data_IF_932520518623
#
_entry.id   IF_932520518623
#
_cell.length_a   1.000
_cell.length_b   1.000
_cell.length_c   1.000
_cell.angle_alpha   90.00
_cell.angle_beta   90.00
_cell.angle_gamma   90.00
#
_symmetry.space_group_name_H-M   'P 1'
#
loop_
_entity.id
_entity.type
_entity.pdbx_description
1 polymer ?
#
# COMPACT_ATOMS: atom_id res chain seq x y z
N UNK A 1 14.52 9.87 23.20
CA UNK A 1 12.93 10.03 23.41
C UNK A 1 12.43 8.74 21.95
N UNK A 2 12.56 7.59 22.05
CA UNK A 2 11.95 6.73 21.36
C UNK A 2 10.06 7.18 21.75
N UNK A 3 9.85 7.69 20.98
CA UNK A 3 8.52 8.35 20.99
C UNK A 3 7.45 7.15 21.30
N UNK A 4 6.23 7.46 21.59
CA UNK A 4 4.88 6.20 21.51
C UNK A 4 4.71 5.94 19.98
N UNK A 5 5.39 6.15 18.84
CA UNK A 5 4.65 5.82 17.31
C UNK A 5 6.08 4.91 16.51
N UNK A 6 6.67 4.90 17.08
CA UNK A 6 8.09 4.09 16.39
C UNK A 6 7.76 2.36 15.54
N UNK A 7 7.86 2.43 14.85
CA UNK A 7 7.80 1.21 13.88
C UNK A 7 9.29 0.97 14.59
N UNK A 8 9.87 -0.44 14.34
CA UNK A 8 11.53 -0.40 14.43
C UNK A 8 12.41 0.33 13.11
N UNK A 9 13.21 0.67 13.55
CA UNK A 9 14.29 2.03 12.81
C UNK A 9 14.74 0.81 11.67
N UNK A 10 14.62 -0.39 11.47
CA UNK A 10 14.84 -1.18 9.77
C UNK A 10 13.42 -1.04 9.16
N UNK A 11 12.06 -0.91 9.58
CA UNK A 11 11.00 -0.68 9.04
C UNK A 11 10.87 0.70 8.79
N UNK A 12 11.31 1.76 9.42
CA UNK A 12 10.97 2.81 9.14
C UNK A 12 11.64 3.20 7.76
N UNK A 13 13.29 2.51 7.82
CA UNK A 13 14.47 3.11 6.84
C UNK A 13 13.53 1.85 5.20
N UNK A 14 12.87 1.10 5.40
CA UNK A 14 12.29 -0.11 4.27
C UNK A 14 11.37 1.07 3.42
N UNK A 15 10.61 1.27 4.58
CA UNK A 15 9.29 1.85 4.03
C UNK A 15 9.27 3.50 3.72
N UNK A 16 10.25 4.41 4.46
CA UNK A 16 10.73 5.47 3.30
C UNK A 16 11.67 5.38 1.95
N UNK A 17 12.15 4.12 1.80
CA UNK A 17 13.24 3.52 0.22
C UNK A 17 12.08 2.92 -0.48
N UNK A 18 11.14 2.12 0.05
CA UNK A 18 10.14 1.36 -1.12
C UNK A 18 8.98 1.54 -0.95
N UNK A 19 8.47 1.96 0.33
CA UNK A 19 7.30 2.19 0.39
C UNK A 19 6.07 3.28 0.90
N UNK A 20 7.09 4.58 -0.02
CA UNK A 20 6.73 5.75 0.26
C UNK A 20 5.28 6.65 -0.54
N UNK A 21 4.69 5.66 -1.49
CA UNK A 21 4.08 6.32 -2.46
C UNK A 21 2.37 6.45 -1.62
N UNK A 22 1.81 5.85 -0.77
CA UNK A 22 1.39 5.78 0.16
C UNK A 22 1.45 7.35 0.94
N UNK A 23 2.38 7.78 1.40
CA UNK A 23 3.18 8.54 2.75
C UNK A 23 2.43 9.93 1.89
N UNK A 24 2.75 10.07 0.53
CA UNK A 24 2.61 11.13 -0.54
C UNK A 24 1.30 11.32 -0.75
N UNK A 25 -0.08 10.68 -0.78
CA UNK A 25 -1.22 10.78 -1.02
C UNK A 25 -1.66 11.49 0.42
N UNK A 26 -1.28 11.70 1.44
CA UNK A 26 -1.88 12.28 2.79
C UNK A 26 -3.39 11.70 3.05
N UNK A 27 -3.85 10.30 2.28
CA UNK A 27 -5.30 10.16 2.63
C UNK A 27 -5.05 9.06 2.49
N UNK A 28 -5.92 7.76 3.42
CA UNK A 28 -6.17 6.71 2.89
C UNK A 28 -8.08 6.54 3.71
N UNK A 29 -8.89 5.60 3.17
CA UNK A 29 -9.98 5.47 3.88
C UNK A 29 -10.24 4.46 4.73
N UNK A 30 -10.25 3.81 5.89
CA UNK A 30 -10.64 3.02 7.09
C UNK A 30 -11.93 2.36 7.01
N UNK A 31 -12.66 1.30 6.95
CA UNK A 31 -13.76 1.42 6.63
C UNK A 31 -15.36 2.09 6.99
N UNK A 32 -15.02 3.02 5.62
CA UNK A 32 -15.46 3.95 4.89
C UNK A 32 -15.11 5.65 5.68
N UNK A 33 -14.00 5.58 6.45
CA UNK A 33 -14.13 6.58 7.20
C UNK A 33 -12.49 7.09 6.74
N UNK A 34 -12.77 8.76 6.74
CA UNK A 34 -11.26 9.31 5.51
C UNK A 34 -10.53 9.35 7.01
N UNK A 35 -9.36 8.72 6.62
CA UNK A 35 -7.95 9.23 7.99
C UNK A 35 -7.03 10.44 6.64
N UNK A 36 -6.90 11.44 7.23
CA UNK A 36 -5.50 12.13 6.73
C UNK A 36 -4.84 12.35 7.54
N UNK A 37 -3.50 12.90 7.13
CA UNK A 37 -2.16 13.40 7.77
C UNK A 37 -1.79 14.23 6.90
N UNK A 38 -0.69 15.09 7.46
CA UNK A 38 -0.17 15.59 6.71
C UNK A 38 1.07 15.07 5.29
N UNK A 39 0.85 15.59 4.24
CA UNK A 39 1.99 14.85 2.69
C UNK A 39 3.07 16.32 2.53
N UNK A 40 2.85 17.73 2.74
CA UNK A 40 3.50 18.73 2.65
C UNK A 40 4.88 18.59 3.52
N UNK A 41 5.75 17.80 4.02
CA UNK A 41 6.65 17.41 4.80
C UNK A 41 7.55 16.63 4.78
N UNK A 42 8.67 16.70 5.20
CA UNK A 42 9.65 15.47 4.66
C UNK A 42 9.23 14.02 5.12
N UNK A 43 9.75 13.00 4.11
CA UNK A 43 9.08 11.99 3.89
C UNK A 43 8.95 11.30 5.44
N UNK A 44 10.20 11.55 6.69
CA UNK A 44 9.44 10.83 8.38
C UNK A 44 8.76 11.71 8.72
N UNK A 45 8.39 12.58 8.54
CA UNK A 45 7.44 13.62 8.89
C UNK A 45 5.66 13.31 8.35
N UNK A 46 6.22 12.97 7.32
CA UNK A 46 5.11 12.10 6.63
C UNK A 46 4.47 10.46 7.19
N UNK A 47 5.72 9.81 7.14
CA UNK A 47 5.55 8.53 7.44
C UNK A 47 5.00 8.66 9.31
N UNK A 48 5.47 9.19 10.06
CA UNK A 48 5.22 9.75 10.89
C UNK A 48 3.86 10.00 11.48
N UNK A 49 3.49 11.09 10.37
CA UNK A 49 1.89 11.52 10.77
C UNK A 49 0.98 10.41 10.39
N UNK A 50 1.30 9.53 9.58
CA UNK A 50 0.35 8.51 9.11
C UNK A 50 0.22 7.32 9.29
N UNK A 51 1.96 7.09 10.79
CA UNK A 51 1.23 6.10 11.73
C UNK A 51 0.82 6.56 12.93
N UNK A 52 0.61 8.02 13.26
CA UNK A 52 0.26 8.75 14.33
C UNK A 52 -1.37 8.53 14.05
N UNK A 53 -1.87 8.87 12.89
CA UNK A 53 -3.67 8.70 12.38
C UNK A 53 -3.92 7.67 12.41
N UNK A 54 -2.98 6.62 11.65
CA UNK A 54 -3.85 5.52 11.07
C UNK A 54 -4.09 4.37 12.49
N UNK A 55 -2.89 4.47 13.12
CA UNK A 55 -2.95 3.23 14.67
C UNK A 55 -4.03 4.59 15.58
N UNK A 56 -4.19 5.56 15.72
CA UNK A 56 -5.22 6.10 16.15
C UNK A 56 -6.69 5.29 15.49
N UNK A 57 -6.66 5.41 14.27
CA UNK A 57 -8.01 4.98 13.40
C UNK A 57 -8.50 3.41 13.78
N UNK A 58 -7.49 2.97 14.00
CA UNK A 58 -6.97 1.37 13.98
C UNK A 58 -7.41 1.11 15.41
N UNK A 59 -6.88 1.88 16.48
CA UNK A 59 -7.82 1.83 18.24
C UNK A 59 -9.22 2.18 18.20
N UNK A 60 -9.75 2.94 17.42
CA UNK A 60 -11.24 3.35 17.81
C UNK A 60 -12.19 1.92 16.95
N UNK A 61 -11.15 1.14 16.18
CA UNK A 61 -12.71 -0.03 15.62
C UNK A 61 -12.36 -0.92 16.86
N UNK A 62 -13.79 -1.50 16.83
CA UNK A 62 -14.18 -2.73 17.66
C UNK A 62 -13.56 -3.84 17.52
N UNK A 63 -13.41 -4.15 16.17
CA UNK A 63 -12.94 -4.97 15.51
C UNK A 63 -11.54 -5.61 15.87
N UNK A 64 -10.68 -4.43 16.18
CA UNK A 64 -8.98 -4.25 16.61
C UNK A 64 -8.85 -4.29 18.10
N UNK A 65 -10.16 -3.96 18.95
CA UNK A 65 -9.69 -3.58 20.10
C UNK A 65 -9.11 -4.67 21.29
N UNK A 66 -9.06 -5.99 20.78
CA UNK A 66 -8.21 -7.01 21.28
C UNK A 66 -6.90 -7.39 20.81
N UNK A 67 -6.37 -6.06 20.03
CA UNK A 67 -4.70 -6.35 19.44
C UNK A 67 -3.94 -5.31 20.10
N UNK A 68 -2.70 -5.93 20.23
CA UNK A 68 -1.67 -5.34 21.30
C UNK A 68 -0.96 -4.18 20.36
N UNK A 69 -0.82 -3.14 21.22
CA UNK A 69 -0.72 -1.63 19.93
C UNK A 69 0.83 -1.66 19.56
N UNK A 70 1.49 -2.97 19.64
CA UNK A 70 2.72 -3.23 19.01
C UNK A 70 2.34 -3.72 17.88
N UNK A 71 0.92 -4.51 17.43
CA UNK A 71 0.37 -4.82 16.25
C UNK A 71 -0.32 -3.80 15.46
N UNK A 72 -1.14 -3.25 16.33
CA UNK A 72 -1.63 -2.02 15.80
C UNK A 72 -0.49 -1.16 14.65
N UNK A 73 0.74 -0.95 15.65
CA UNK A 73 1.58 0.19 14.80
C UNK A 73 2.44 -0.64 13.85
N UNK A 74 2.97 -2.37 13.48
CA UNK A 74 3.45 -2.82 12.47
C UNK A 74 2.42 -2.46 11.29
N UNK A 75 1.23 -2.67 11.66
CA UNK A 75 -0.26 -2.67 10.66
C UNK A 75 0.41 -1.28 9.52
N UNK A 76 0.92 0.00 10.15
CA UNK A 76 1.48 0.75 9.38
C UNK A 76 2.33 0.52 8.05
N UNK A 77 3.62 -0.71 8.55
CA UNK A 77 4.31 -1.06 7.40
C UNK A 77 3.62 -2.05 6.62
N UNK A 78 2.60 -2.98 7.37
CA UNK A 78 1.93 -3.96 6.15
C UNK A 78 1.23 -3.16 5.30
N UNK A 79 0.45 -2.24 5.97
CA UNK A 79 -0.57 -1.14 4.47
C UNK A 79 0.38 -0.45 4.28
N UNK A 80 1.44 0.34 4.25
CA UNK A 80 2.33 0.57 3.55
C UNK A 80 2.86 -0.19 2.02
N UNK A 81 3.43 -1.49 3.02
CA UNK A 81 3.89 -2.52 1.90
C UNK A 81 2.67 -2.72 0.78
N UNK A 82 1.78 -3.12 0.99
CA UNK A 82 0.52 -3.61 0.60
C UNK A 82 0.75 -2.77 -0.38
N UNK A 83 0.49 -1.34 0.07
CA UNK A 83 0.06 -0.15 -1.14
C UNK A 83 0.95 0.46 -2.19
N UNK A 84 1.92 -0.25 -2.11
CA UNK A 84 3.39 0.33 -2.73
C UNK A 84 3.14 -0.43 -4.07
N UNK A 85 3.12 0.40 -5.59
CA UNK A 85 2.24 -0.11 -6.73
C UNK A 85 4.04 -0.56 -7.03
N UNK A 86 4.97 -0.23 -6.83
CA UNK A 86 6.03 -0.59 -7.04
C UNK A 86 5.97 -2.05 -6.89
N UNK A 87 5.39 -2.68 -5.61
CA UNK A 87 5.20 -4.29 -5.35
C UNK A 87 4.20 -5.12 -5.73
N UNK A 88 2.91 -3.73 -5.77
CA UNK A 88 1.80 -5.02 -6.04
C UNK A 88 1.63 -5.03 -8.11
N UNK A 89 2.06 -4.29 -8.23
CA UNK A 89 1.97 -4.09 -10.27
C UNK A 89 3.58 -4.59 -11.08
N UNK A 90 4.76 -4.88 -10.08
CA UNK A 90 5.70 -4.87 -10.36
C UNK A 90 5.51 -6.50 -11.44
N UNK A 91 5.02 -7.25 -10.99
CA UNK A 91 4.75 -8.91 -11.50
C UNK A 91 4.36 -8.43 -12.75
N UNK A 92 2.80 -7.58 -12.70
CA UNK A 92 2.30 -7.47 -14.00
C UNK A 92 3.19 -6.20 -15.06
N UNK A 93 3.63 -5.20 -14.59
CA UNK A 93 4.38 -5.06 -15.61
C UNK A 93 5.24 -5.81 -16.22
N UNK A 94 6.26 -6.65 -15.36
CA UNK A 94 7.31 -7.71 -15.86
C UNK A 94 6.25 -8.52 -16.95
N UNK A 95 5.11 -8.72 -16.35
CA UNK A 95 4.74 -9.92 -17.50
C UNK A 95 4.57 -9.12 -18.65
N UNK A 96 3.65 -7.90 -18.60
CA UNK A 96 3.28 -7.21 -20.17
C UNK A 96 4.61 -6.96 -20.46
N UNK A 97 5.84 -6.78 -20.01
CA UNK A 97 7.36 -6.68 -20.60
C UNK A 97 7.75 -7.50 -21.28
N UNK A 98 7.71 -8.42 -20.74
CA UNK A 98 7.69 -9.68 -20.84
C UNK A 98 6.99 -10.58 -22.38
N UNK A 99 5.77 -10.59 -22.13
CA UNK A 99 5.08 -10.72 -23.43
C UNK A 99 4.66 -9.59 -24.64
N UNK A 100 4.65 -8.44 -24.46
CA UNK A 100 4.59 -7.62 -25.21
C UNK A 100 6.05 -6.73 -25.73
N UNK A 101 6.96 -6.89 -24.81
CA UNK A 101 8.24 -6.15 -25.30
C UNK A 101 8.57 -4.87 -25.47
N UNK A 102 7.28 -4.11 -24.51
CA UNK A 102 6.83 -2.88 -24.11
C UNK A 102 6.63 -2.46 -22.68
N UNK A 103 7.41 -1.25 -22.44
CA UNK A 103 7.51 -0.75 -21.54
C UNK A 103 6.11 -0.65 -21.40
N UNK A 104 5.74 -0.01 -19.70
CA UNK A 104 4.10 0.37 -19.38
C UNK A 104 4.58 1.02 -17.99
N UNK A 105 3.53 2.08 -17.92
CA UNK A 105 3.39 3.07 -16.68
C UNK A 105 2.09 3.15 -16.34
N UNK A 106 2.19 3.20 -14.97
CA UNK A 106 0.40 3.41 -14.33
C UNK A 106 0.55 4.91 -14.04
N UNK A 107 -0.37 5.62 -14.16
CA UNK A 107 -0.61 6.56 -13.62
C UNK A 107 -1.82 6.95 -12.56
N UNK A 108 -0.97 7.43 -11.56
CA UNK A 108 -1.51 7.84 -10.24
C UNK A 108 -2.53 8.67 -9.99
N UNK A 109 -1.96 9.82 -10.96
CA UNK A 109 -2.30 11.27 -11.24
C UNK A 109 -3.00 11.50 -12.08
N UNK A 110 -4.02 12.48 -11.93
CA UNK A 110 -4.74 13.50 -12.91
C UNK A 110 -3.69 14.35 -13.56
N UNK A 111 -3.91 14.74 -14.83
CA UNK A 111 -2.77 15.95 -15.03
C UNK A 111 -2.99 17.31 -14.94
N UNK A 112 -4.14 17.18 -13.57
CA UNK A 112 -4.75 18.82 -12.61
C UNK A 112 -3.93 18.22 -11.18
N UNK A 113 -3.26 17.27 -11.28
CA UNK A 113 -2.85 16.93 -9.79
C UNK A 113 -3.61 16.24 -8.58
N UNK A 114 -5.06 15.61 -8.97
CA UNK A 114 -5.81 14.95 -8.52
C UNK A 114 -5.36 13.58 -8.70
N UNK A 115 -5.55 12.66 -7.13
CA UNK A 115 -5.33 11.22 -7.20
C UNK A 115 -6.41 10.23 -8.04
N UNK A 116 -5.37 9.71 -8.56
CA UNK A 116 -6.59 8.85 -9.50
C UNK A 116 -6.58 7.21 -9.24
N UNK A 117 -6.18 7.39 -8.04
CA UNK A 117 -6.39 5.95 -6.91
C UNK A 117 -6.80 6.43 -5.94
N UNK A 118 -7.83 5.61 -5.32
CA UNK A 118 -8.25 5.91 -4.05
C UNK A 118 -7.70 4.37 -3.23
N UNK A 119 -7.45 4.41 -2.33
CA UNK A 119 -6.76 3.37 -0.86
C UNK A 119 -7.68 3.54 -0.37
N UNK A 120 -7.95 2.16 -0.28
CA UNK A 120 -8.69 1.92 1.56
C UNK A 120 -8.61 0.32 1.94
N UNK A 121 -8.58 0.84 3.23
CA UNK A 121 -8.52 -0.35 4.16
C UNK A 121 -9.82 -1.02 4.84
N UNK A 122 -10.08 -2.20 5.53
CA UNK A 122 -11.19 -2.54 5.82
C UNK A 122 -10.55 -3.85 6.77
N UNK A 123 -11.29 -3.40 8.06
CA UNK A 123 -11.04 -4.12 9.33
C UNK A 123 -12.27 -4.80 9.18
N UNK A 124 -12.16 -6.45 9.42
CA UNK A 124 -12.68 -7.43 9.72
C UNK A 124 -12.75 -7.70 11.32
N UNK A 125 -13.89 -7.91 11.93
CA UNK A 125 -14.04 -8.78 13.09
C UNK A 125 -13.07 -9.96 13.44
N UNK A 126 -12.67 -10.87 11.99
CA UNK A 126 -11.32 -12.10 12.17
C UNK A 126 -9.76 -10.80 12.64
N UNK A 127 -9.52 -9.90 12.89
CA UNK A 127 -7.87 -9.05 13.08
C UNK A 127 -7.50 -9.04 11.81
N UNK A 128 -8.53 -9.40 10.52
CA UNK A 128 -7.69 -9.23 8.96
C UNK A 128 -8.23 -7.38 8.41
N UNK A 129 -6.73 -7.03 8.53
CA UNK A 129 -6.78 -5.61 6.79
C UNK A 129 -7.13 -5.95 5.56
N UNK A 130 -8.42 -6.19 4.92
CA UNK A 130 -8.35 -5.72 3.61
C UNK A 130 -8.51 -4.56 2.96
N UNK A 131 -7.10 -4.56 2.55
CA UNK A 131 -6.66 -3.13 1.62
C UNK A 131 -6.49 -3.31 0.14
N UNK A 132 -7.40 -2.37 -0.48
CA UNK A 132 -7.78 -2.01 -1.65
C UNK A 132 -7.20 -1.23 -2.35
N UNK A 133 -7.21 -1.42 -3.75
CA UNK A 133 -6.57 0.12 -4.73
C UNK A 133 -7.83 -0.31 -5.60
N UNK A 134 -8.32 1.16 -5.81
CA UNK A 134 -9.71 1.51 -6.75
C UNK A 134 -9.14 2.52 -7.38
N UNK A 135 -8.49 2.13 -9.13
CA UNK A 135 -8.52 3.57 -10.01
C UNK A 135 -9.98 4.38 -10.60
N UNK A 136 -10.01 5.67 -9.66
CA UNK A 136 -10.85 6.29 -10.01
C UNK A 136 -11.31 6.51 -11.70
N UNK A 137 -12.33 7.00 -12.79
CA UNK A 137 -12.19 7.68 -14.24
C UNK A 137 -12.29 6.87 -15.11
N UNK A 138 -12.60 6.88 -15.86
CA UNK A 138 -12.77 6.44 -17.42
C UNK A 138 -11.28 6.52 -18.41
N UNK A 139 -10.19 7.42 -17.57
CA UNK A 139 -9.23 7.21 -18.34
C UNK A 139 -8.67 5.70 -17.91
N UNK A 140 -7.69 5.80 -19.22
CA UNK A 140 -6.71 4.22 -19.26
C UNK A 140 -5.48 4.17 -17.98
N UNK A 141 -5.83 3.42 -17.06
CA UNK A 141 -4.85 2.68 -16.05
C UNK A 141 -3.61 3.02 -16.61
N UNK A 142 -3.18 2.31 -18.01
CA UNK A 142 -2.06 2.19 -18.35
C UNK A 142 -2.07 2.70 -20.06
N UNK A 143 -0.97 3.56 -19.33
CA UNK A 143 -0.09 4.47 -20.82
C UNK A 143 0.92 3.51 -21.42
N UNK A 144 0.37 2.25 -22.23
CA UNK A 144 1.57 1.82 -23.35
C UNK A 144 2.66 2.74 -24.06
N UNK A 145 4.03 2.79 -24.22
CA UNK A 145 4.50 3.60 -24.73
C UNK A 145 5.34 2.67 -25.72
N UNK A 146 4.19 2.84 -27.35
CA UNK A 146 4.63 2.33 -28.46
C UNK A 146 6.46 3.12 -28.63
N UNK A 147 7.57 2.37 -29.11
CA UNK A 147 8.70 3.18 -29.59
C UNK A 147 8.07 3.07 -31.37
N UNK A 148 6.45 2.65 -32.05
CA UNK A 148 6.33 2.55 -33.37
C UNK A 148 5.20 3.37 -33.14
N UNK A 149 4.86 4.61 -34.36
CA UNK A 149 3.77 5.50 -34.48
C UNK A 149 2.52 4.58 -34.91
N UNK A 150 1.46 4.83 -34.46
CA UNK A 150 0.21 4.74 -35.19
C UNK A 150 -0.73 3.52 -34.58
N UNK A 151 -1.29 3.59 -33.10
CA UNK A 151 -2.04 2.31 -32.96
C UNK A 151 -3.01 3.15 -32.30
N UNK A 152 -4.33 2.17 -32.27
CA UNK A 152 -5.97 3.16 -31.14
C UNK A 152 -5.22 2.49 -30.06
N UNK A 153 -5.48 3.35 -28.76
CA UNK A 153 -5.98 3.36 -27.38
C UNK A 153 -7.03 2.50 -27.31
N UNK A 154 -6.83 2.03 -26.83
CA UNK A 154 -7.91 0.10 -26.26
C UNK A 154 -8.28 0.75 -24.97
N UNK A 155 -9.64 1.02 -24.61
CA UNK A 155 -10.18 1.09 -23.05
C UNK A 155 -9.91 -0.09 -22.45
N UNK A 156 -9.61 -0.19 -20.85
CA UNK A 156 -9.91 -0.70 -20.00
C UNK A 156 -10.79 -0.15 -18.87
N UNK A 157 -11.91 -1.33 -19.27
CA UNK A 157 -12.86 -0.65 -17.96
C UNK A 157 -12.48 -0.84 -16.14
N UNK A 158 -12.36 -0.09 -15.88
CA UNK A 158 -11.85 0.07 -14.21
C UNK A 158 -11.09 -1.50 -13.27
N UNK A 159 -9.69 -0.70 -13.12
CA UNK A 159 -9.13 -1.66 -12.60
C UNK A 159 -9.29 -1.43 -11.01
N UNK A 160 -9.16 -2.48 -10.71
CA UNK A 160 -9.29 -2.85 -8.62
C UNK A 160 -8.39 -4.29 -8.96
N UNK A 161 -7.65 -3.55 -7.34
CA UNK A 161 -7.08 -4.62 -6.76
C UNK A 161 -6.66 -4.73 -5.45
N UNK A 162 -6.80 -5.80 -4.98
CA UNK A 162 -6.98 -6.17 -2.91
C UNK A 162 -6.38 -7.26 -2.86
N UNK A 163 -5.71 -7.11 -1.62
CA UNK A 163 -4.73 -8.09 -0.66
C UNK A 163 -5.75 -7.99 0.89
N UNK A 164 -5.42 -9.11 1.57
CA UNK A 164 -5.93 -9.52 3.04
C UNK A 164 -4.53 -9.86 4.26
N UNK A 165 -4.20 -9.23 4.43
CA UNK A 165 -3.54 -8.64 5.75
C UNK A 165 -3.90 -9.37 7.23
N UNK A 166 -3.46 -10.68 7.35
CA UNK A 166 -3.19 -10.63 8.81
C UNK A 166 -2.75 -10.42 9.76
N UNK A 167 -3.35 -9.43 11.00
CA UNK A 167 -2.71 -8.77 11.80
C UNK A 167 -2.13 -10.17 12.44
N UNK A 168 -3.09 -10.59 13.31
CA UNK A 168 -1.76 -11.65 13.90
C UNK A 168 -0.57 -12.68 13.59
N UNK A 169 -0.44 -12.41 12.44
CA UNK A 169 0.56 -13.13 11.63
C UNK A 169 2.19 -12.24 11.34
N UNK A 170 1.51 -10.75 12.11
CA UNK A 170 2.65 -9.60 11.51
C UNK A 170 3.52 -10.14 12.55
N UNK A 171 3.57 -10.15 13.74
CA UNK A 171 4.80 -10.60 15.17
C UNK A 171 5.52 -11.96 15.07
N UNK A 172 4.97 -13.06 14.24
CA UNK A 172 5.85 -14.12 13.16
C UNK A 172 6.63 -13.80 11.81
N UNK A 173 6.11 -12.32 11.29
CA UNK A 173 6.63 -12.36 10.30
C UNK A 173 7.85 -11.00 10.35
N UNK A 174 7.79 -10.68 11.54
CA UNK A 174 9.14 -9.95 11.50
C UNK A 174 10.63 -10.56 11.97
N UNK A 175 10.91 -9.75 10.62
CA UNK A 175 12.79 -10.69 10.35
C UNK A 175 13.43 -11.34 11.73
N UNK A 176 13.69 -12.05 12.23
CA UNK A 176 14.96 -12.07 13.31
C UNK A 176 15.89 -12.07 13.05
N UNK A 177 16.43 -11.82 11.39
CA UNK A 177 17.24 -11.41 10.93
C UNK A 177 17.18 -11.26 9.40
N UNK A 178 18.03 -10.09 8.58
CA UNK A 178 17.29 -9.80 7.13
C UNK A 178 17.65 -10.85 5.96
N UNK A 179 18.02 -11.98 6.44
CA UNK A 179 18.23 -13.12 5.55
C UNK A 179 16.67 -13.96 4.88
N UNK A 180 16.06 -14.03 6.45
CA UNK A 180 14.20 -14.66 6.08
C UNK A 180 13.47 -13.95 5.07
N UNK A 181 14.07 -13.14 5.13
CA UNK A 181 12.96 -12.27 4.49
C UNK A 181 12.20 -12.26 3.30
N UNK A 182 13.10 -13.47 2.49
CA UNK A 182 13.25 -13.75 0.79
C UNK A 182 12.41 -15.11 0.79
N UNK A 183 12.04 -15.59 1.95
CA UNK A 183 11.37 -17.00 2.03
C UNK A 183 9.80 -17.13 2.11
N UNK A 184 9.82 -15.68 2.94
CA UNK A 184 7.97 -15.74 3.58
C UNK A 184 7.29 -14.71 2.83
N UNK A 185 7.79 -14.63 1.61
CA UNK A 185 6.34 -13.67 0.43
C UNK A 185 5.50 -14.80 -0.23
N UNK A 186 5.87 -15.81 -0.07
CA UNK A 186 5.54 -16.96 -0.70
C UNK A 186 4.08 -17.42 0.17
N UNK A 187 4.17 -17.06 0.93
CA UNK A 187 3.19 -17.69 2.16
C UNK A 187 2.52 -17.08 2.58
N UNK A 188 2.30 -15.54 2.51
CA UNK A 188 1.39 -14.87 3.18
C UNK A 188 0.23 -14.29 2.14
N UNK A 189 0.76 -14.95 0.63
CA UNK A 189 -0.17 -14.78 -0.69
C UNK A 189 -0.37 -15.84 -1.27
N UNK A 190 -0.64 -17.04 -0.46
CA UNK A 190 -1.04 -17.98 -0.93
C UNK A 190 -1.66 -18.60 0.49
N UNK A 191 -3.21 -18.76 -0.07
CA UNK A 191 -4.00 -20.02 0.48
C UNK A 191 -5.85 -19.14 0.48
N UNK A 192 -5.98 -18.95 -1.51
CA UNK A 192 -7.05 -18.37 -1.91
C UNK A 192 -7.68 -19.39 -3.12
#
# INVERSE_FOLDING_TARGET
>A
MHGRWALPEPLVQETLRRYADLLRVGLVSVNDEVVRWSSDTSKELQLRSFCEAFVEKLRSLKELSRLDDAILRLSSYWVCKAFSINYALHEVLTLIQRRVGMFCTIETREGHGSALVSYSVEATSSHRLAVRMRWRGKADVLKLWLRRKGRRKREVPEAQWSIQLNCTAFQKALPSSTESFRKNQAHILGDG
#
